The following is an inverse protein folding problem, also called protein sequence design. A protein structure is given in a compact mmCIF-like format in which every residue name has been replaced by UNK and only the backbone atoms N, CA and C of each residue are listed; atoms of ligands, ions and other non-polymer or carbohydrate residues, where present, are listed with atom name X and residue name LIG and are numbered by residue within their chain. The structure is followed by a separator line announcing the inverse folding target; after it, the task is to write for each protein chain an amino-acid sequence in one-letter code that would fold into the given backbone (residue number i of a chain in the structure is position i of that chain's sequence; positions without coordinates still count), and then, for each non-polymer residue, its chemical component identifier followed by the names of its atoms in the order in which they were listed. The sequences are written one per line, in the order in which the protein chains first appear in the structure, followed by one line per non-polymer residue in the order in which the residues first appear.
data_IF_814165418489
#
_entry.id   IF_814165418489
#
_cell.length_a   1.000
_cell.length_b   1.000
_cell.length_c   1.000
_cell.angle_alpha   90.00
_cell.angle_beta   90.00
_cell.angle_gamma   90.00
#
_symmetry.space_group_name_H-M   'P 1'
#
loop_
_entity.id
_entity.type
_entity.pdbx_description
1 polymer ?
#
# COMPACT_ATOMS: atom_id res chain seq x y z
N UNK A 1 12.07 16.46 22.14
CA UNK A 1 11.56 16.53 20.72
C UNK A 1 11.49 15.53 20.01
N UNK A 2 10.89 16.13 19.36
CA UNK A 2 10.71 14.40 17.94
C UNK A 2 11.80 13.60 17.73
N UNK A 3 11.55 12.17 18.03
CA UNK A 3 13.17 11.48 17.67
C UNK A 3 11.86 10.46 16.63
N UNK A 4 12.77 10.42 15.06
CA UNK A 4 11.99 9.00 14.70
C UNK A 4 12.52 7.86 14.69
N UNK A 5 11.80 7.21 14.51
CA UNK A 5 11.76 5.51 14.75
C UNK A 5 13.21 5.19 14.59
N UNK A 6 13.45 4.25 15.03
CA UNK A 6 15.07 3.55 15.08
C UNK A 6 15.13 2.83 13.80
N UNK A 7 14.12 2.55 12.89
CA UNK A 7 13.62 1.70 12.34
C UNK A 7 13.45 2.46 10.60
N UNK A 8 13.82 1.81 9.64
CA UNK A 8 13.55 3.17 8.10
C UNK A 8 12.18 2.37 7.55
N UNK A 9 11.67 2.79 6.89
CA UNK A 9 9.90 2.70 6.42
C UNK A 9 9.95 1.84 5.95
N UNK A 10 11.11 1.24 4.91
CA UNK A 10 11.05 -0.45 3.80
C UNK A 10 11.35 -1.39 4.29
N UNK A 11 11.91 -1.18 5.84
CA UNK A 11 11.83 -2.29 7.02
C UNK A 11 10.24 -2.66 7.95
N UNK A 12 9.44 -1.94 7.66
CA UNK A 12 8.55 -1.92 8.19
C UNK A 12 7.57 -2.14 7.39
N UNK A 13 7.34 -1.97 5.83
CA UNK A 13 7.26 -2.17 4.39
C UNK A 13 7.31 -3.56 4.35
N UNK A 14 8.50 -4.12 5.00
CA UNK A 14 8.57 -5.68 4.48
C UNK A 14 8.18 -6.44 5.72
N UNK A 15 8.19 -6.06 6.84
CA UNK A 15 7.56 -7.15 7.77
C UNK A 15 5.99 -7.16 7.85
N UNK A 16 5.42 -5.85 7.37
CA UNK A 16 4.14 -6.03 7.06
C UNK A 16 3.73 -6.33 6.10
N UNK A 17 4.46 -6.66 5.36
CA UNK A 17 3.84 -7.48 3.62
C UNK A 17 3.89 -9.02 4.40
N UNK A 18 5.21 -9.31 4.69
CA UNK A 18 5.07 -10.68 5.44
C UNK A 18 3.99 -10.96 6.08
N UNK A 19 3.67 -10.10 7.30
CA UNK A 19 2.77 -10.36 8.34
C UNK A 19 1.14 -10.55 7.83
N UNK A 20 0.47 -10.05 6.54
CA UNK A 20 -0.77 -9.77 5.97
C UNK A 20 -0.52 -11.14 5.72
N UNK A 21 0.10 -12.06 5.55
CA UNK A 21 0.44 -13.85 4.91
C UNK A 21 0.25 -14.60 6.44
N UNK A 22 1.11 -14.35 7.42
CA UNK A 22 1.75 -14.64 8.24
C UNK A 22 0.80 -14.75 9.52
N UNK A 23 0.62 -13.68 9.84
CA UNK A 23 -0.42 -13.47 11.09
C UNK A 23 -1.95 -14.04 11.22
N UNK A 24 -2.46 -13.70 9.33
CA UNK A 24 -3.59 -14.05 9.20
C UNK A 24 -3.78 -15.66 9.56
N UNK A 25 -3.07 -16.33 9.09
CA UNK A 25 -2.86 -17.85 8.74
C UNK A 25 -2.21 -17.88 9.88
N UNK A 26 -1.74 -17.41 11.27
CA UNK A 26 -1.80 -17.75 12.52
C UNK A 26 -3.31 -17.86 13.09
N UNK A 27 -4.34 -16.95 12.60
CA UNK A 27 -5.56 -16.94 12.99
C UNK A 27 -6.38 -17.96 11.81
N UNK A 28 -5.96 -18.54 11.32
CA UNK A 28 -6.10 -19.77 10.66
C UNK A 28 -7.31 -19.33 9.36
N UNK A 29 -6.82 -17.73 9.01
CA UNK A 29 -7.44 -17.00 7.56
C UNK A 29 -6.71 -17.95 7.15
N UNK A 30 -7.27 -17.82 5.21
CA UNK A 30 -6.41 -18.19 4.34
C UNK A 30 -6.46 -16.98 3.02
N UNK A 31 -5.41 -16.32 3.58
CA UNK A 31 -4.97 -15.05 2.27
C UNK A 31 -3.58 -15.58 2.08
N UNK A 32 -3.32 -14.65 1.17
CA UNK A 32 -2.14 -14.84 0.12
C UNK A 32 -2.24 -13.09 -0.40
N UNK A 33 -1.30 -12.86 -0.63
CA UNK A 33 -1.04 -11.68 -0.78
C UNK A 33 0.07 -11.56 -1.77
N UNK A 34 -0.46 -11.19 -3.30
CA UNK A 34 0.11 -10.74 -4.54
C UNK A 34 0.85 -9.22 -4.79
N UNK A 35 1.95 -9.44 -4.12
CA UNK A 35 2.66 -8.46 -4.55
C UNK A 35 3.63 -8.09 -5.91
N UNK A 36 4.68 -7.40 -6.08
CA UNK A 36 5.87 -7.92 -7.45
C UNK A 36 6.60 -9.12 -7.23
N UNK A 37 7.80 -8.92 -7.70
CA UNK A 37 8.98 -9.52 -7.19
C UNK A 37 10.39 -8.23 -7.53
N UNK A 38 10.96 -8.06 -6.34
CA UNK A 38 12.39 -7.47 -6.18
C UNK A 38 13.17 -7.41 -8.08
N UNK A 39 13.07 -8.48 -8.42
CA UNK A 39 13.87 -8.44 -9.92
C UNK A 39 13.17 -7.57 -10.90
N UNK A 40 11.60 -7.38 -11.22
CA UNK A 40 10.74 -6.62 -11.20
C UNK A 40 10.94 -4.88 -10.77
N UNK A 41 11.00 -5.19 -9.35
CA UNK A 41 11.18 -3.65 -9.06
C UNK A 41 12.56 -2.87 -9.57
N UNK A 42 13.56 -3.41 -9.80
CA UNK A 42 14.83 -3.65 -10.82
C UNK A 42 14.89 -3.61 -12.03
N UNK A 43 13.94 -3.82 -12.60
CA UNK A 43 13.90 -3.31 -14.18
C UNK A 43 12.75 -2.66 -14.79
N UNK A 44 11.53 -2.92 -13.87
CA UNK A 44 10.44 -2.09 -14.65
C UNK A 44 9.62 -1.16 -13.37
N UNK A 45 10.03 -1.65 -12.61
CA UNK A 45 9.52 -0.27 -11.22
C UNK A 45 8.07 -1.00 -10.63
N UNK A 46 7.91 -2.07 -10.79
CA UNK A 46 5.58 -2.82 -10.89
C UNK A 46 6.03 -4.14 -10.16
N UNK A 47 5.11 -3.98 -9.68
CA UNK A 47 4.46 -5.70 -9.12
C UNK A 47 3.02 -5.97 -9.97
N UNK A 48 2.98 -7.43 -10.06
CA UNK A 48 2.28 -7.22 -10.86
C UNK A 48 1.12 -8.51 -10.87
N UNK A 49 -0.29 -8.79 -10.58
CA UNK A 49 -0.98 -10.09 -10.49
C UNK A 49 -2.02 -10.08 -11.28
N UNK A 50 -1.92 -10.92 -12.50
CA UNK A 50 -2.56 -11.10 -13.32
C UNK A 50 -2.66 -12.52 -13.86
N UNK A 51 -3.91 -12.74 -14.33
CA UNK A 51 -4.22 -14.06 -15.07
C UNK A 51 -3.53 -14.12 -16.48
N UNK A 52 -1.55 -14.39 -16.45
CA UNK A 52 -1.02 -14.45 -17.62
C UNK A 52 -1.08 -15.91 -17.90
N UNK A 53 -1.38 -16.58 -19.03
CA UNK A 53 -1.12 -18.12 -19.41
C UNK A 53 0.48 -18.18 -18.86
N UNK A 54 0.42 -19.24 -18.23
CA UNK A 54 1.47 -19.97 -17.70
C UNK A 54 3.02 -20.14 -18.77
N UNK A 55 2.38 -20.44 -19.97
CA UNK A 55 3.08 -20.98 -21.27
C UNK A 55 3.79 -19.78 -21.99
N UNK A 56 3.18 -18.83 -21.39
CA UNK A 56 4.03 -17.48 -22.17
C UNK A 56 4.94 -16.80 -21.54
N UNK A 57 6.24 -15.87 -22.89
CA UNK A 57 7.20 -15.24 -22.28
C UNK A 57 7.24 -14.67 -21.23
N UNK A 58 5.94 -13.50 -21.05
CA UNK A 58 5.68 -12.85 -20.57
C UNK A 58 5.22 -13.31 -18.80
N UNK A 59 4.69 -14.67 -18.39
CA UNK A 59 4.71 -15.49 -17.78
C UNK A 59 6.54 -15.62 -16.76
N UNK A 60 6.83 -16.24 -17.92
CA UNK A 60 8.10 -16.79 -17.69
C UNK A 60 9.17 -15.42 -17.47
N UNK A 61 8.98 -14.46 -17.34
CA UNK A 61 9.91 -13.16 -17.69
C UNK A 61 9.24 -12.64 -16.08
N UNK A 62 7.60 -12.58 -15.83
CA UNK A 62 7.40 -12.10 -14.89
C UNK A 62 7.53 -12.86 -13.56
N UNK A 63 7.25 -14.46 -13.55
CA UNK A 63 7.42 -15.18 -12.22
C UNK A 63 8.29 -16.27 -12.61
N UNK A 64 9.17 -16.71 -13.51
CA UNK A 64 9.70 -16.91 -13.73
C UNK A 64 9.30 -18.99 -13.54
N UNK A 65 9.94 -19.86 -13.50
CA UNK A 65 9.42 -21.42 -13.33
C UNK A 65 8.64 -21.76 -12.02
N UNK A 66 7.17 -21.35 -11.95
CA UNK A 66 5.95 -21.87 -11.17
C UNK A 66 5.81 -21.19 -10.17
N UNK A 67 4.37 -20.62 -10.11
CA UNK A 67 4.28 -19.85 -8.50
C UNK A 67 4.79 -20.09 -7.41
N UNK A 68 5.24 -19.08 -6.62
CA UNK A 68 6.41 -19.66 -4.89
C UNK A 68 7.08 -18.75 -5.01
N UNK A 69 7.49 -18.54 -4.17
CA UNK A 69 8.18 -17.16 -3.43
C UNK A 69 9.73 -17.43 -4.04
N UNK A 70 10.19 -16.60 -5.03
CA UNK A 70 11.49 -16.67 -5.65
C UNK A 70 13.17 -17.40 -4.92
N UNK A 71 13.06 -18.74 -4.53
CA UNK A 71 14.34 -18.91 -3.99
C UNK A 71 13.50 -19.94 -2.73
N UNK A 72 12.68 -19.70 -2.60
CA UNK A 72 11.61 -21.17 -1.87
C UNK A 72 11.40 -22.56 -2.43
N UNK A 73 12.07 -23.29 -2.13
CA UNK A 73 11.33 -24.72 -2.45
C UNK A 73 9.79 -24.87 -2.29
N UNK A 74 9.01 -26.34 -2.84
CA UNK A 74 7.94 -26.18 -2.77
C UNK A 74 7.97 -27.21 -1.31
N UNK A 75 8.79 -27.87 -0.75
CA UNK A 75 9.19 -28.47 0.51
C UNK A 75 9.24 -27.30 1.57
N UNK A 76 9.56 -25.97 1.42
CA UNK A 76 9.44 -25.10 2.20
C UNK A 76 8.36 -24.56 1.95
N UNK A 77 7.85 -23.79 1.03
CA UNK A 77 6.61 -23.75 1.28
C UNK A 77 5.10 -24.24 1.71
N UNK A 78 5.81 -26.14 1.48
CA UNK A 78 5.05 -26.95 2.43
C UNK A 78 4.98 -26.79 3.64
N UNK A 79 5.99 -27.07 4.19
CA UNK A 79 6.46 -26.96 5.63
C UNK A 79 5.93 -25.70 6.13
N UNK A 80 5.89 -24.75 5.80
CA UNK A 80 5.13 -23.42 6.16
C UNK A 80 3.69 -23.62 5.51
N UNK A 81 2.83 -24.54 5.81
CA UNK A 81 2.09 -24.44 5.21
C UNK A 81 1.22 -23.61 4.35
N UNK A 82 1.93 -22.98 3.20
CA UNK A 82 1.47 -21.59 2.28
C UNK A 82 0.54 -22.32 1.46
N UNK A 83 -1.23 -21.58 1.53
CA UNK A 83 -2.11 -21.84 0.78
C UNK A 83 -2.06 -22.37 -0.57
N UNK A 84 -2.61 -22.94 -1.26
CA UNK A 84 -1.93 -23.24 -2.13
C UNK A 84 -3.56 -23.98 -3.53
N UNK A 85 -4.77 -23.28 -3.00
CA UNK A 85 -6.52 -23.64 -3.41
C UNK A 85 -5.83 -22.37 -3.82
N UNK A 86 -7.00 -22.22 -5.71
CA UNK A 86 -7.17 -21.34 -6.49
C UNK A 86 -7.97 -20.36 -5.80
N UNK A 87 -7.89 -18.73 -5.66
CA UNK A 87 -8.23 -17.96 -4.69
C UNK A 87 -9.85 -18.00 -5.83
N UNK A 88 -10.80 -17.52 -4.94
CA UNK A 88 -12.05 -17.30 -4.84
C UNK A 88 -12.51 -16.29 -4.93
N UNK A 89 -11.97 -15.46 -4.55
CA UNK A 89 -11.88 -13.71 -4.10
C UNK A 89 -10.42 -13.00 -4.25
N UNK A 90 -10.42 -11.74 -5.22
CA UNK A 90 -9.34 -11.05 -5.53
C UNK A 90 -9.74 -9.73 -5.18
N UNK A 91 -8.99 -8.84 -4.23
CA UNK A 91 -9.32 -7.49 -4.26
C UNK A 91 -8.02 -6.81 -4.40
N UNK A 92 -8.64 -5.35 -5.03
CA UNK A 92 -7.05 -4.93 -4.98
C UNK A 92 -6.55 -4.01 -3.64
N UNK A 93 -5.38 -3.85 -3.57
CA UNK A 93 -4.99 -2.98 -2.06
C UNK A 93 -3.76 -1.87 -2.32
N UNK A 94 -3.91 -0.97 -1.83
CA UNK A 94 -2.68 -0.11 -2.26
C UNK A 94 -2.39 1.06 -1.04
N UNK A 95 -0.90 0.70 -0.56
CA UNK A 95 -0.63 0.57 1.20
C UNK A 95 0.62 2.20 0.69
N UNK A 96 0.15 3.35 1.63
CA UNK A 96 1.30 3.80 1.97
C UNK A 96 1.84 3.56 3.60
N UNK A 97 2.80 3.36 3.18
CA UNK A 97 3.82 2.66 4.69
C UNK A 97 4.24 3.94 4.64
N UNK A 98 3.96 4.16 6.05
CA UNK A 98 4.85 5.99 7.10
C UNK A 98 5.82 5.18 8.44
N UNK A 99 6.83 5.96 8.57
CA UNK A 99 7.86 5.63 9.22
C UNK A 99 7.19 6.72 10.65
N UNK A 100 6.76 6.59 11.49
CA UNK A 100 6.44 6.95 12.87
C UNK A 100 7.89 7.83 13.48
N UNK A 101 7.54 9.28 13.64
CA UNK A 101 7.72 10.34 15.01
C UNK A 101 7.26 10.02 16.22
N UNK A 102 8.28 9.59 17.29
CA UNK A 102 7.92 9.59 18.27
C UNK A 102 7.84 10.75 19.66
N UNK A 103 6.94 11.43 20.07
CA UNK A 103 7.24 12.07 21.28
C UNK A 103 7.20 12.05 22.29
N UNK A 104 8.12 11.29 23.09
CA UNK A 104 8.33 11.24 24.05
C UNK A 104 7.39 12.22 26.13
N UNK A 105 6.63 11.75 26.31
CA UNK A 105 6.63 13.15 27.77
C UNK A 105 7.79 13.97 27.85
N UNK A 106 7.20 15.20 27.92
CA UNK A 106 7.84 16.50 28.28
C UNK A 106 8.74 16.74 26.79
N UNK A 107 7.54 16.56 25.84
CA UNK A 107 7.58 17.44 24.77
C UNK A 107 7.43 18.91 24.53
N UNK A 108 7.99 19.17 23.19
CA UNK A 108 7.47 20.96 23.14
C UNK A 108 6.52 20.85 22.13
N UNK A 109 5.60 19.45 21.70
CA UNK A 109 4.88 19.40 20.65
C UNK A 109 3.66 20.51 21.11
N UNK A 110 2.43 21.26 20.18
CA UNK A 110 1.35 21.69 20.71
C UNK A 110 0.46 20.96 20.65
N UNK A 111 0.61 19.85 20.01
CA UNK A 111 -0.47 19.15 19.18
C UNK A 111 -1.07 18.32 20.29
N UNK A 112 -0.26 17.84 21.55
CA UNK A 112 -0.54 17.00 22.38
C UNK A 112 -0.54 17.59 23.92
N UNK A 113 -1.51 17.18 25.19
CA UNK A 113 -0.61 17.28 26.46
C UNK A 113 1.19 17.47 26.68
N UNK A 114 1.41 17.56 27.42
CA UNK A 114 3.16 17.27 27.56
C UNK A 114 3.78 16.26 28.76
N UNK A 115 2.42 16.09 29.57
CA UNK A 115 2.24 14.56 30.39
C UNK A 115 2.29 13.29 29.80
N UNK A 116 1.70 13.33 28.16
CA UNK A 116 1.66 12.26 27.50
C UNK A 116 2.56 11.52 26.47
N UNK A 117 2.76 10.61 26.16
CA UNK A 117 3.27 9.95 24.94
C UNK A 117 2.21 9.98 23.69
N UNK A 118 3.32 10.34 22.10
CA UNK A 118 2.11 10.38 21.00
C UNK A 118 3.04 9.91 19.57
N UNK A 119 3.05 8.74 19.37
CA UNK A 119 3.30 8.72 17.90
C UNK A 119 2.79 9.34 16.68
N UNK A 120 3.47 9.42 15.62
CA UNK A 120 3.39 10.59 14.34
C UNK A 120 3.43 9.91 13.16
N UNK A 121 2.43 9.87 12.08
CA UNK A 121 3.12 10.36 10.84
C UNK A 121 2.83 11.31 9.90
N UNK A 122 3.92 11.98 8.57
CA UNK A 122 3.33 13.15 8.13
C UNK A 122 3.25 13.08 6.42
N UNK A 123 2.23 13.23 6.36
CA UNK A 123 2.24 12.61 4.61
C UNK A 123 2.68 14.17 3.82
N UNK A 124 2.91 14.90 4.23
CA UNK A 124 2.96 16.71 3.40
C UNK A 124 4.50 16.58 2.51
N UNK A 125 3.64 17.03 1.61
CA UNK A 125 5.19 16.70 0.60
C UNK A 125 6.28 18.06 0.52
N UNK A 126 6.82 18.08 1.57
CA UNK A 126 7.50 19.75 2.16
C UNK A 126 8.31 19.57 1.00
N UNK A 127 8.90 18.60 0.61
CA UNK A 127 10.27 19.16 -0.31
C UNK A 127 10.33 19.30 -1.88
N UNK A 128 8.73 19.63 -2.01
CA UNK A 128 8.61 19.43 -4.02
C UNK A 128 8.76 21.02 -4.06
N UNK A 129 9.36 21.27 -5.27
CA UNK A 129 10.41 22.64 -5.68
C UNK A 129 9.07 23.58 -6.23
N UNK A 130 8.65 24.35 -5.87
CA UNK A 130 7.26 24.77 -6.22
C UNK A 130 6.90 26.14 -4.88
N UNK A 131 7.41 26.01 -3.27
CA UNK A 131 7.26 26.34 -2.16
C UNK A 131 6.22 26.40 -1.13
N UNK A 132 5.36 25.27 -1.79
CA UNK A 132 4.46 25.04 -0.33
C UNK A 132 4.16 23.71 0.24
N UNK A 133 3.11 23.96 0.56
CA UNK A 133 2.58 22.44 1.64
C UNK A 133 1.81 21.74 0.25
N UNK A 134 2.30 20.70 0.03
CA UNK A 134 1.41 20.15 -1.21
C UNK A 134 0.90 19.13 -0.55
N UNK A 135 0.12 18.49 -1.52
CA UNK A 135 -1.29 17.28 -0.88
C UNK A 135 -1.22 16.63 -1.72
N UNK A 136 -0.60 16.52 -2.80
CA UNK A 136 -0.85 15.91 -4.66
C UNK A 136 -1.23 14.42 -4.51
N UNK A 137 0.11 14.47 -2.90
CA UNK A 137 -0.25 12.15 -3.13
C UNK A 137 -1.73 12.16 -2.16
N UNK A 138 -2.00 13.14 -1.01
CA UNK A 138 -2.83 12.76 -0.44
C UNK A 138 -4.03 12.99 -1.24
N UNK A 139 -4.30 13.99 -1.62
CA UNK A 139 -5.68 14.86 -2.88
C UNK A 139 -5.90 13.09 -3.71
N UNK A 140 -5.11 12.62 -4.34
CA UNK A 140 -4.81 11.64 -5.47
C UNK A 140 -5.78 10.23 -4.83
N UNK A 141 -4.71 10.12 -3.79
CA UNK A 141 -5.35 8.89 -3.03
C UNK A 141 -6.35 8.61 -2.03
N UNK A 142 -7.26 9.95 -2.36
CA UNK A 142 -8.18 10.36 -1.77
C UNK A 142 -9.36 10.04 -2.81
N UNK A 143 -9.40 10.61 -3.37
CA UNK A 143 -9.68 10.36 -5.16
C UNK A 143 -9.52 8.90 -5.37
N UNK A 144 -8.27 8.29 -5.43
CA UNK A 144 -8.15 6.63 -5.73
C UNK A 144 -9.51 6.21 -5.09
N UNK A 145 -9.35 6.15 -4.03
CA UNK A 145 -10.59 5.30 -3.05
C UNK A 145 -11.50 5.90 -3.68
N UNK A 146 -12.07 7.01 -3.27
CA UNK A 146 -13.35 7.36 -4.37
C UNK A 146 -13.90 6.96 -5.34
N UNK A 147 -12.52 6.39 -5.88
CA UNK A 147 -13.47 5.91 -7.41
C UNK A 147 -13.16 4.63 -7.96
N UNK A 148 -12.34 3.59 -7.30
CA UNK A 148 -12.38 2.21 -7.31
C UNK A 148 -13.66 1.89 -6.17
N UNK A 149 -13.72 2.68 -5.05
CA UNK A 149 -14.87 2.20 -3.70
C UNK A 149 -14.66 1.16 -3.30
N UNK A 150 -15.64 -0.04 -3.22
CA UNK A 150 -15.63 -1.18 -2.75
C UNK A 150 -14.51 -2.10 -3.20
N UNK A 151 -14.39 -2.07 -4.47
CA UNK A 151 -12.96 -2.74 -5.44
C UNK A 151 -11.69 -2.73 -4.89
N UNK A 152 -11.20 -1.38 -4.01
CA UNK A 152 -10.25 -1.37 -3.10
C UNK A 152 -10.55 -0.73 -2.15
N UNK A 153 -8.93 -1.40 -1.44
CA UNK A 153 -8.83 -0.30 -0.23
C UNK A 153 -7.39 0.19 -0.61
N UNK A 154 -7.79 1.78 -0.51
CA UNK A 154 -6.49 2.65 0.22
C UNK A 154 -6.56 2.89 1.62
N UNK A 155 -5.14 3.16 1.81
CA UNK A 155 -4.75 3.25 3.59
C UNK A 155 -3.06 3.71 3.19
N UNK A 156 -2.82 4.70 4.57
CA UNK A 156 -1.70 4.98 5.07
C UNK A 156 -1.62 3.56 5.97
N UNK A 157 -0.54 2.97 6.43
CA UNK A 157 0.18 1.93 6.98
C UNK A 157 1.12 2.16 7.97
N UNK A 158 1.09 2.13 9.19
CA UNK A 158 1.92 3.00 10.50
C UNK A 158 2.26 1.74 11.39
N UNK A 159 3.61 1.73 12.39
CA UNK A 159 3.18 1.11 13.17
C UNK A 159 3.33 1.94 14.61
N UNK A 160 2.78 1.20 16.06
CA UNK A 160 2.69 1.62 17.13
C UNK A 160 3.73 1.47 18.08
N UNK A 161 4.78 1.38 17.03
CA UNK A 161 6.04 1.55 17.99
C UNK A 161 7.49 2.63 17.03
N UNK A 162 8.34 2.42 17.76
CA UNK A 162 9.13 3.65 17.50
C UNK A 162 10.58 2.77 17.73
N UNK A 163 10.60 1.59 18.38
CA UNK A 163 12.35 0.70 18.43
C UNK A 163 12.08 -0.30 17.54
N UNK A 164 13.56 -0.78 17.26
CA UNK A 164 13.96 -2.00 16.59
C UNK A 164 13.80 -3.05 17.27
N UNK A 165 14.21 -2.81 18.09
CA UNK A 165 13.60 -4.17 19.30
C UNK A 165 12.28 -4.23 19.27
N UNK A 166 10.74 -3.37 18.88
CA UNK A 166 9.91 -3.77 19.47
C UNK A 166 9.23 -4.05 18.05
N UNK A 167 9.67 -3.37 17.20
CA UNK A 167 9.10 -4.20 15.74
C UNK A 167 9.34 -5.40 15.17
N UNK A 168 10.65 -5.82 15.50
CA UNK A 168 11.00 -7.21 15.29
C UNK A 168 10.62 -8.30 16.26
N UNK A 169 10.27 -7.79 17.67
CA UNK A 169 9.71 -8.54 19.06
C UNK A 169 7.73 -8.84 18.79
N UNK A 170 7.13 -7.78 18.10
CA UNK A 170 5.96 -7.99 17.62
C UNK A 170 5.32 -9.01 16.23
N UNK A 171 6.71 -8.96 15.15
CA UNK A 171 6.87 -9.20 14.35
C UNK A 171 7.31 -11.11 14.06
N UNK A 172 8.25 -11.13 15.22
CA UNK A 172 8.08 -12.61 15.54
C UNK A 172 7.34 -13.22 16.46
N UNK A 173 6.27 -12.18 17.23
CA UNK A 173 5.29 -12.87 17.80
C UNK A 173 3.82 -12.76 17.05
N UNK A 174 3.69 -12.78 15.39
CA UNK A 174 2.65 -12.56 14.62
C UNK A 174 1.84 -11.58 15.64
N UNK A 175 2.05 -10.56 16.02
CA UNK A 175 1.39 -9.32 16.36
C UNK A 175 1.61 -8.01 15.66
N UNK A 176 2.44 -7.80 14.53
CA UNK A 176 2.96 -6.80 13.87
C UNK A 176 1.82 -5.34 13.78
N UNK A 177 0.51 -6.39 13.04
CA UNK A 177 -0.40 -5.78 12.24
C UNK A 177 -1.68 -5.20 13.68
N UNK A 178 -1.54 -6.12 14.42
CA UNK A 178 -2.31 -5.83 15.56
C UNK A 178 -1.90 -4.63 16.37
N UNK A 179 -0.58 -4.18 16.36
CA UNK A 179 0.02 -3.34 16.79
C UNK A 179 0.61 -2.15 15.21
N UNK A 180 -0.44 -2.09 14.47
CA UNK A 180 0.01 -0.98 13.69
C UNK A 180 -1.75 -0.35 13.15
N UNK A 181 -1.42 0.60 12.34
CA UNK A 181 -2.52 1.64 12.43
C UNK A 181 -3.23 1.47 10.83
N UNK A 182 -4.01 1.54 10.72
CA UNK A 182 -4.89 1.81 8.94
C UNK A 182 -5.49 2.97 8.51
N UNK A 183 -5.36 4.00 8.20
CA UNK A 183 -6.09 5.37 8.07
C UNK A 183 -6.35 5.62 6.73
N UNK A 184 -7.77 5.50 6.08
CA UNK A 184 -8.01 6.34 5.31
C UNK A 184 -7.74 7.63 4.62
N UNK A 185 -7.12 7.83 3.55
CA UNK A 185 -6.71 9.30 2.79
C UNK A 185 -8.12 10.19 3.61
N UNK A 186 -9.70 10.06 3.67
CA UNK A 186 -10.03 10.85 3.67
C UNK A 186 -10.52 11.44 5.24
N UNK A 187 -9.80 10.44 5.98
CA UNK A 187 -9.98 10.38 7.09
C UNK A 187 -8.69 12.04 7.74
N UNK A 188 -7.72 12.30 6.98
CA UNK A 188 -6.88 13.40 6.53
C UNK A 188 -7.55 14.30 6.35
N UNK A 189 -8.80 14.88 5.44
CA UNK A 189 -9.53 16.40 5.34
C UNK A 189 -9.52 17.19 6.20
N UNK A 190 -9.16 18.52 6.11
CA UNK A 190 -9.10 19.31 7.26
C UNK A 190 -9.93 20.11 6.71
N UNK A 191 -11.92 20.00 7.13
CA UNK A 191 -13.02 20.82 6.91
C UNK A 191 -13.16 21.98 7.46
N UNK A 192 -12.11 21.78 8.34
CA UNK A 192 -11.95 23.57 9.03
C UNK A 192 -11.15 24.37 9.20
N UNK A 193 -9.69 24.19 8.56
CA UNK A 193 -8.62 24.65 8.26
C UNK A 193 -8.43 25.50 6.61
N UNK A 194 -7.46 26.21 6.84
CA UNK A 194 -7.32 26.75 5.58
C UNK A 194 -6.54 25.72 4.15
N UNK A 195 -6.16 25.10 4.73
CA UNK A 195 -5.22 23.30 3.98
C UNK A 195 -6.44 22.29 3.58
N UNK A 196 -6.68 21.99 2.41
CA UNK A 196 -7.63 21.02 2.02
C UNK A 196 -7.31 19.43 2.93
N UNK A 197 -6.45 19.29 3.27
CA UNK A 197 -5.69 18.16 4.13
C UNK A 197 -4.90 18.32 5.44
N UNK A 198 -5.16 17.66 6.13
CA UNK A 198 -4.68 17.78 7.57
C UNK A 198 -2.81 17.33 6.83
N UNK A 199 -1.97 17.63 7.41
CA UNK A 199 -0.80 17.03 7.36
C UNK A 199 -0.29 15.83 8.13
N UNK A 200 -0.58 15.67 8.96
CA UNK A 200 0.13 14.54 10.42
C UNK A 200 -1.58 13.82 10.83
N UNK A 201 -0.73 12.54 11.23
CA UNK A 201 -1.65 11.75 12.01
C UNK A 201 -1.06 11.42 12.95
N UNK A 202 -1.59 11.98 14.25
CA UNK A 202 -1.08 11.46 15.62
C UNK A 202 -2.09 10.53 16.77
N UNK A 203 -1.37 9.63 17.41
CA UNK A 203 -2.01 8.22 17.83
C UNK A 203 -1.11 7.84 19.10
N UNK A 204 -1.65 7.32 19.99
CA UNK A 204 -1.14 6.59 21.25
C UNK A 204 -0.79 5.38 21.06
N UNK A 205 0.62 5.21 21.71
CA UNK A 205 0.75 3.63 21.56
C UNK A 205 -0.37 2.05 22.69
N UNK A 206 -0.45 2.97 23.75
CA UNK A 206 -1.67 1.92 24.32
C UNK A 206 -3.53 2.23 23.65
N UNK A 207 -3.34 2.87 22.62
CA UNK A 207 -4.66 2.88 21.78
C UNK A 207 -4.57 3.49 20.17
N UNK A 208 -3.93 2.52 19.54
CA UNK A 208 -3.75 2.43 18.42
C UNK A 208 -4.91 2.78 17.67
N UNK A 209 -6.05 1.79 17.85
CA UNK A 209 -7.07 1.89 17.09
C UNK A 209 -7.78 3.27 17.20
N UNK A 210 -7.36 4.51 17.54
CA UNK A 210 -8.04 5.57 17.55
C UNK A 210 -6.89 7.16 16.91
N UNK A 211 -6.94 7.85 16.14
CA UNK A 211 -6.02 9.07 15.94
C UNK A 211 -6.87 9.95 16.06
N UNK A 212 -5.95 11.10 15.76
CA UNK A 212 -6.42 12.71 15.45
C UNK A 212 -5.81 13.33 13.90
N UNK A 213 -6.43 13.41 12.79
CA UNK A 213 -5.09 14.10 12.15
C UNK A 213 -5.08 15.95 12.34
N UNK A 214 -3.91 15.87 12.42
CA UNK A 214 -3.51 17.42 13.09
C UNK A 214 -2.99 18.57 12.16
N UNK A 215 -3.31 20.05 12.49
CA UNK A 215 -3.24 20.39 13.70
C UNK A 215 -4.87 20.20 14.74
N UNK A 216 -5.93 20.27 13.88
CA UNK A 216 -7.72 20.77 14.27
C UNK A 216 -8.22 19.82 14.23
N UNK A 217 -8.23 18.52 13.25
CA UNK A 217 -9.29 17.45 13.63
C UNK A 217 -9.75 17.04 14.24
N UNK A 218 -10.88 16.34 14.08
CA UNK A 218 -11.21 15.95 15.34
C UNK A 218 -10.46 14.38 15.51
N UNK A 219 -10.53 13.68 17.22
CA UNK A 219 -10.31 11.90 17.14
C UNK A 219 -11.11 11.54 16.48
N UNK A 220 -10.64 10.26 15.97
CA UNK A 220 -11.30 9.64 14.55
C UNK A 220 -10.74 8.44 14.82
N UNK A 221 -11.61 7.09 14.42
CA UNK A 221 -10.99 5.46 14.29
C UNK A 221 -9.90 5.68 13.64
N UNK A 222 -8.88 4.91 13.76
CA UNK A 222 -8.27 4.09 12.86
C UNK A 222 -8.46 2.26 12.79
N UNK A 223 -8.62 1.81 11.95
CA UNK A 223 -8.20 0.38 11.85
C UNK A 223 -7.09 -0.43 12.35
N UNK A 224 -7.06 -1.20 13.43
CA UNK A 224 -6.44 -2.28 13.37
C UNK A 224 -5.73 -3.16 12.56
N UNK A 225 -4.87 -4.06 12.41
CA UNK A 225 -4.44 -4.99 11.52
C UNK A 225 -5.67 -6.12 11.33
N UNK A 226 -6.70 -6.52 12.43
CA UNK A 226 -7.54 -7.26 12.30
C UNK A 226 -8.64 -6.40 11.82
N UNK A 227 -9.09 -5.04 12.06
CA UNK A 227 -9.94 -4.52 11.60
C UNK A 227 -10.00 -4.38 10.29
N UNK A 228 -8.77 -3.78 9.73
CA UNK A 228 -8.41 -3.61 7.94
C UNK A 228 -8.72 -4.96 7.41
N UNK A 229 -8.32 -6.37 8.10
CA UNK A 229 -8.51 -7.44 7.31
C UNK A 229 -9.67 -7.85 7.13
N UNK A 230 -10.63 -7.40 8.35
CA UNK A 230 -11.81 -8.02 8.51
C UNK A 230 -12.52 -6.81 7.12
N UNK A 231 -12.58 -5.76 7.30
CA UNK A 231 -12.80 -4.51 5.79
C UNK A 231 -12.32 -5.43 4.43
N UNK A 232 -11.19 -5.92 4.61
CA UNK A 232 -10.43 -6.57 3.14
C UNK A 232 -11.36 -7.76 2.77
N UNK A 233 -11.34 -8.78 3.86
CA UNK A 233 -12.30 -9.89 3.24
C UNK A 233 -13.92 -9.06 2.97
N UNK A 234 -14.36 -8.36 3.59
CA UNK A 234 -15.82 -7.46 3.17
C UNK A 234 -15.76 -7.09 2.11
N UNK A 235 -15.11 -6.49 1.80
CA UNK A 235 -14.87 -5.72 0.15
C UNK A 235 -14.18 -7.19 -0.57
N UNK A 236 -13.86 -7.83 -0.17
CA UNK A 236 -13.49 -9.09 -1.31
C UNK A 236 -14.65 -10.04 -1.34
N UNK A 237 -15.59 -10.02 -0.70
CA UNK A 237 -17.10 -10.87 -0.93
C UNK A 237 -17.98 -9.72 -1.65
N UNK A 238 -17.51 -8.62 -2.11
CA UNK A 238 -17.89 -8.06 -3.17
C UNK A 238 -17.27 -7.81 -4.66
N UNK A 239 -15.84 -8.48 -4.51
CA UNK A 239 -15.09 -8.58 -5.25
C UNK A 239 -15.85 -9.59 -6.02
N UNK A 240 -14.95 -9.88 -7.58
CA UNK A 240 -15.66 -10.73 -8.59
C UNK A 240 -15.33 -12.02 -8.40
N UNK A 241 -15.20 -13.52 -9.23
CA UNK A 241 -14.87 -14.53 -9.19
C UNK A 241 -13.69 -13.99 -9.86
N UNK A 242 -12.22 -15.15 -9.42
CA UNK A 242 -11.47 -14.95 -10.66
C UNK A 242 -11.21 -15.20 -12.22
N UNK A 243 -12.28 -16.17 -12.14
CA UNK A 243 -12.67 -15.67 -13.64
C UNK A 243 -13.12 -14.07 -14.27
N UNK A 244 -13.59 -13.59 -13.53
CA UNK A 244 -14.22 -12.23 -14.12
C UNK A 244 -13.06 -10.99 -14.06
N UNK A 245 -11.85 -11.91 -12.97
CA UNK A 245 -11.26 -10.98 -12.54
C UNK A 245 -10.46 -9.83 -13.75
N UNK A 246 -10.33 -10.41 -15.14
CA UNK A 246 -9.73 -10.16 -16.44
C UNK A 246 -10.79 -9.06 -17.02
N UNK A 247 -12.27 -8.93 -16.61
CA UNK A 247 -12.85 -7.75 -17.29
C UNK A 247 -12.38 -6.64 -16.16
N UNK A 248 -12.80 -7.05 -14.68
CA UNK A 248 -12.93 -5.94 -13.83
C UNK A 248 -12.20 -5.23 -13.31
N UNK A 249 -10.65 -5.57 -13.78
CA UNK A 249 -9.40 -4.76 -13.36
C UNK A 249 -9.00 -3.84 -14.71
N UNK A 250 -10.23 -3.59 -16.02
CA UNK A 250 -10.14 -2.93 -16.58
C UNK A 250 -10.94 -1.79 -16.18
N UNK A 251 -12.00 -1.91 -15.64
CA UNK A 251 -13.03 -1.12 -15.17
C UNK A 251 -12.13 -0.42 -13.63
N UNK A 252 -11.58 -0.87 -13.02
CA UNK A 252 -10.69 -0.51 -11.92
C UNK A 252 -9.41 0.51 -12.85
N UNK A 253 -8.85 -0.03 -13.67
CA UNK A 253 -8.35 0.72 -14.66
C UNK A 253 -8.96 2.34 -15.32
N UNK A 254 -9.81 2.32 -15.92
CA UNK A 254 -11.08 3.42 -16.26
C UNK A 254 -11.43 4.13 -15.23
N UNK A 255 -11.82 3.77 -14.18
CA UNK A 255 -11.95 4.23 -12.72
C UNK A 255 -10.73 4.94 -12.44
N UNK A 256 -9.45 4.34 -11.72
CA UNK A 256 -8.51 5.29 -11.80
C UNK A 256 -7.53 5.78 -12.36
N UNK A 257 -8.06 6.08 -14.04
CA UNK A 257 -8.01 6.90 -14.83
C UNK A 257 -8.10 8.59 -14.81
N UNK A 258 -9.42 8.19 -13.69
CA UNK A 258 -9.86 9.63 -13.52
C UNK A 258 -8.56 10.69 -12.15
N UNK A 259 -7.62 9.67 -11.68
CA UNK A 259 -6.65 10.85 -10.81
C UNK A 259 -5.50 10.76 -11.35
N UNK A 260 -5.70 10.49 -12.95
CA UNK A 260 -4.14 10.73 -13.64
C UNK A 260 -3.57 12.38 -13.80
N UNK A 261 -4.62 13.10 -14.19
CA UNK A 261 -4.32 14.49 -14.48
C UNK A 261 -3.15 14.97 -12.60
N UNK A 262 -4.30 14.51 -11.91
CA UNK A 262 -3.48 14.67 -10.02
C UNK A 262 -1.91 13.73 -10.59
N UNK A 263 -1.98 13.06 -10.81
CA UNK A 263 -0.63 11.69 -10.92
C UNK A 263 0.29 12.46 -11.75
N UNK A 264 0.27 12.72 -12.79
CA UNK A 264 0.63 13.66 -13.98
C UNK A 264 1.38 15.23 -13.41
N UNK A 265 0.47 15.94 -12.71
CA UNK A 265 0.72 17.01 -12.12
C UNK A 265 1.94 16.99 -11.05
N UNK A 266 1.92 15.87 -10.13
CA UNK A 266 2.46 15.55 -9.25
C UNK A 266 3.88 15.18 -9.59
N UNK A 267 4.12 14.10 -10.66
CA UNK A 267 5.13 13.39 -11.58
C UNK A 267 5.62 14.73 -12.38
N UNK A 268 5.65 15.52 -12.71
CA UNK A 268 5.36 17.51 -13.11
C UNK A 268 6.38 17.75 -12.25
N UNK A 269 6.30 17.78 -11.12
CA UNK A 269 7.34 18.65 -9.67
C UNK A 269 8.33 17.93 -9.37
N UNK A 270 8.49 16.47 -9.71
CA UNK A 270 9.39 15.76 -9.36
C UNK A 270 10.74 16.13 -10.03
N UNK A 271 11.96 16.04 -9.42
CA UNK A 271 13.27 16.27 -10.08
C UNK A 271 13.77 15.84 -11.39
N UNK A 272 14.22 16.28 -12.32
CA UNK A 272 14.55 16.04 -13.63
C UNK A 272 14.75 14.40 -13.46
N UNK A 273 15.56 13.87 -13.38
CA UNK A 273 16.32 12.99 -12.59
C UNK A 273 15.38 11.74 -12.72
N UNK A 274 14.49 12.12 -11.29
CA UNK A 274 13.50 11.21 -11.37
C UNK A 274 12.64 10.83 -12.31
N UNK A 275 12.00 12.12 -12.78
CA UNK A 275 11.32 12.08 -14.16
C UNK A 275 11.26 11.66 -15.06
N UNK A 276 12.73 11.68 -15.78
CA UNK A 276 13.38 10.82 -17.01
C UNK A 276 13.75 9.50 -16.70
N UNK A 277 13.85 8.79 -15.50
CA UNK A 277 13.75 7.46 -15.32
C UNK A 277 12.75 6.90 -15.24
N UNK A 278 11.23 7.53 -14.73
CA UNK A 278 10.37 7.22 -14.86
C UNK A 278 9.38 6.99 -15.98
N UNK A 279 9.85 8.05 -16.68
CA UNK A 279 9.45 8.12 -18.17
C UNK A 279 9.97 7.12 -19.56
N UNK A 280 11.49 6.60 -18.95
CA UNK A 280 12.15 5.29 -19.31
C UNK A 280 11.38 4.35 -18.89
N UNK A 281 10.69 3.90 -18.00
CA UNK A 281 10.00 2.69 -17.20
C UNK A 281 9.04 2.76 -18.17
N UNK A 282 8.51 3.87 -18.37
CA UNK A 282 6.76 3.92 -19.03
C UNK A 282 7.03 3.67 -20.24
N UNK A 283 8.23 3.93 -21.11
CA UNK A 283 8.49 3.18 -22.61
C UNK A 283 8.81 2.09 -22.54
N UNK A 284 9.84 1.41 -21.82
CA UNK A 284 9.96 -0.25 -21.49
C UNK A 284 8.81 -1.01 -21.34
N UNK A 285 7.40 -0.53 -20.28
CA UNK A 285 6.26 -1.19 -20.11
C UNK A 285 5.61 -1.34 -21.76
N UNK A 286 5.45 -0.07 -22.48
CA UNK A 286 4.77 -0.15 -23.61
C UNK A 286 5.55 -0.96 -24.67
N UNK A 287 6.99 -0.98 -24.87
CA UNK A 287 7.55 -2.08 -25.71
C UNK A 287 7.56 -3.69 -25.36
N UNK A 288 6.95 -3.62 -24.15
CA UNK A 288 6.88 -5.07 -23.53
C UNK A 288 5.29 -5.56 -23.59
N UNK A 289 4.32 -4.19 -23.05
CA UNK A 289 3.15 -4.42 -23.86
C UNK A 289 2.64 -5.10 -25.32
N UNK A 290 3.83 -4.67 -26.18
CA UNK A 290 3.21 -5.13 -27.63
C UNK A 290 3.68 -6.53 -27.74
N UNK A 291 4.11 -7.22 -27.29
CA UNK A 291 4.56 -8.70 -26.92
C UNK A 291 3.42 -9.83 -25.91
N UNK A 292 2.12 -9.13 -25.64
CA UNK A 292 1.59 -9.84 -24.82
C UNK A 292 0.46 -10.61 -26.02
N UNK A 293 -0.27 -11.25 -25.68
CA UNK A 293 -1.55 -11.88 -26.39
C UNK A 293 -2.40 -10.94 -26.77
N UNK A 294 -3.34 -11.43 -27.75
CA UNK A 294 -4.04 -10.27 -28.48
C UNK A 294 -5.31 -10.98 -27.47
N UNK A 295 -5.35 -11.88 -26.40
CA UNK A 295 -6.39 -12.43 -25.85
C UNK A 295 -6.20 -11.46 -24.59
N UNK A 296 -5.27 -10.99 -23.91
CA UNK A 296 -4.71 -10.81 -22.99
C UNK A 296 -4.46 -9.03 -22.62
N UNK A 297 -4.09 -8.56 -23.77
CA UNK A 297 -3.17 -7.36 -23.99
C UNK A 297 -4.38 -6.38 -23.17
N UNK A 298 -5.51 -7.04 -22.82
CA UNK A 298 -6.21 -5.31 -22.31
C UNK A 298 -6.19 -5.40 -20.92
N UNK A 299 -6.32 -6.52 -20.00
CA UNK A 299 -6.47 -6.70 -18.53
C UNK A 299 -5.04 -6.70 -18.44
N UNK A 300 -3.69 -7.54 -19.02
CA UNK A 300 -2.71 -6.51 -18.88
C UNK A 300 -2.18 -5.17 -19.22
N UNK A 301 -2.76 -4.70 -19.95
CA UNK A 301 -2.45 -2.57 -20.25
C UNK A 301 -3.25 -2.23 -19.03
N UNK A 302 -4.35 -2.72 -18.64
CA UNK A 302 -5.31 -2.45 -17.48
C UNK A 302 -4.50 -2.33 -16.05
N UNK A 303 -3.94 -3.07 -15.75
CA UNK A 303 -3.09 -3.62 -14.66
C UNK A 303 -1.67 -2.83 -14.29
N UNK A 304 -1.56 -2.64 -16.02
CA UNK A 304 0.06 -1.47 -16.24
C UNK A 304 -0.60 -0.46 -16.09
N UNK A 305 -1.47 0.16 -16.30
CA UNK A 305 -2.09 1.76 -15.60
C UNK A 305 -2.73 1.65 -13.72
N UNK A 306 -3.25 0.78 -13.33
CA UNK A 306 -3.11 0.52 -12.36
C UNK A 306 -1.83 0.88 -11.39
N UNK A 307 -0.91 -0.53 -11.49
CA UNK A 307 0.34 0.14 -11.72
C UNK A 307 1.45 1.31 -11.23
N UNK A 308 1.45 2.03 -12.79
CA UNK A 308 2.26 3.13 -13.06
C UNK A 308 1.56 4.40 -12.23
N UNK A 309 0.07 4.64 -11.76
CA UNK A 309 -0.27 5.49 -10.90
C UNK A 309 -0.28 4.72 -9.57
N UNK A 310 0.09 3.85 -8.79
CA UNK A 310 0.97 3.41 -8.06
C UNK A 310 2.44 4.11 -7.04
N UNK A 311 3.39 3.88 -8.07
CA UNK A 311 4.61 4.27 -8.14
C UNK A 311 4.65 5.87 -8.76
N UNK A 312 3.77 6.44 -9.07
CA UNK A 312 3.47 7.98 -9.50
C UNK A 312 2.76 8.57 -8.28
N UNK A 313 2.35 8.14 -7.42
CA UNK A 313 1.67 7.86 -6.21
C UNK A 313 3.00 7.71 -5.11
N UNK A 314 3.43 7.05 -5.16
CA UNK A 314 5.22 6.30 -4.07
C UNK A 314 4.14 5.28 -3.26
N UNK A 315 2.90 4.92 -3.87
CA UNK A 315 2.77 3.58 -2.98
C UNK A 315 2.81 2.63 -3.39
N UNK A 316 2.47 1.21 -2.22
CA UNK A 316 2.44 -0.22 -2.97
C UNK A 316 1.91 -0.33 -3.77
N UNK A 317 1.26 -1.03 -4.53
CA UNK A 317 0.05 -2.07 -5.08
C UNK A 317 0.15 -3.23 -4.89
N UNK A 318 -0.62 -4.33 -4.11
CA UNK A 318 -0.91 -5.42 -3.97
C UNK A 318 -2.31 -6.10 -4.61
N UNK A 319 -2.41 -7.41 -4.94
CA UNK A 319 -3.44 -7.49 -4.70
C UNK A 319 -3.74 -8.83 -3.52
N UNK A 320 -4.96 -8.58 -2.33
CA UNK A 320 -4.87 -9.53 -1.22
C UNK A 320 -6.15 -10.76 -2.11
N UNK A 321 -5.77 -11.95 -1.89
CA UNK A 321 -6.49 -13.00 -2.45
C UNK A 321 -6.88 -13.69 -1.09
N UNK A 322 -8.07 -14.29 -1.19
CA UNK A 322 -9.10 -14.55 -0.31
C UNK A 322 -9.54 -16.31 -0.86
N UNK A 323 -9.23 -17.32 0.17
CA UNK A 323 -10.23 -18.57 -0.29
C UNK A 323 -11.50 -18.37 0.16
#
# INVERSE_FOLDING_TARGET
MAVWAEFEEKEFETLANVALVSEQRARKRTVQVFSPGQVLEKTLGFDFATHVGDHTRLHRRLFGTAPGAPGATPDQLAQLKMPFAPSTRLLNVFLQYERPEHFKIGHRSALWPRDEEFLRFTVSENNIVGGGYHFDQVTALDHLAASLGPAALVRYACPAVWTKSELYGLFSANRLLDNSIFVEPRKLADHRGPDPYHRRWTYQRNRPQAGKPNPAGPWTAAESGEAFMDSAETSADHSPKSEDFGREIVLDAVEAKKVRALVDSRKAKLAARVRARSEAEDKAIEEDLKRVSPNEVEAVRASAELATIARDLGVQWSILAFT
#
